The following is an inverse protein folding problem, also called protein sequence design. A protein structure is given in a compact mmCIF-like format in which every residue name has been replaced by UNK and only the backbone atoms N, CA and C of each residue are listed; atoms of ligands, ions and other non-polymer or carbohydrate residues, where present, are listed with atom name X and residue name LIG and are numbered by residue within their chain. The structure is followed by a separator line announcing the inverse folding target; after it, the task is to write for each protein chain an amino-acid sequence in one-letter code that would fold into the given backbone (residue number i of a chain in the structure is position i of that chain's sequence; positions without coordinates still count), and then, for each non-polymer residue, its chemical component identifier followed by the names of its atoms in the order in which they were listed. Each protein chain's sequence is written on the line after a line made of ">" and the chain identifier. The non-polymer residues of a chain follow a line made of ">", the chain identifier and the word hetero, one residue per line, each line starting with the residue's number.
data_IF_918821023943
#
_entry.id   IF_918821023943
#
_cell.length_a   1.000
_cell.length_b   1.000
_cell.length_c   1.000
_cell.angle_alpha   90.00
_cell.angle_beta   90.00
_cell.angle_gamma   90.00
#
_symmetry.space_group_name_H-M   'P 1'
#
loop_
_entity.id
_entity.type
_entity.pdbx_description
1 polymer ?
#
# COMPACT_ATOMS: atom_id res chain seq x y z
N UNK A 1 14.04 2.63 -9.52
CA UNK A 1 13.51 2.56 -7.57
C UNK A 1 12.81 0.66 -7.80
N UNK A 2 13.43 -0.18 -7.03
CA UNK A 2 11.96 -1.51 -6.49
C UNK A 2 10.99 -0.98 -6.12
N UNK A 3 10.29 -1.15 -6.16
CA UNK A 3 8.79 -1.18 -5.05
C UNK A 3 8.35 -2.16 -4.31
N UNK A 4 7.97 -2.07 -3.44
CA UNK A 4 7.16 -3.43 -2.93
C UNK A 4 5.77 -2.76 -2.18
N UNK A 5 4.80 -3.78 -1.37
CA UNK A 5 4.08 -3.50 -0.73
C UNK A 5 4.20 -3.64 0.96
N UNK A 6 4.13 -2.30 1.46
CA UNK A 6 3.89 -2.23 3.30
C UNK A 6 3.92 -3.81 3.38
N UNK A 7 4.31 -4.64 4.55
CA UNK A 7 3.95 -5.59 5.20
C UNK A 7 2.33 -5.24 6.40
N UNK A 8 2.72 -3.74 6.74
CA UNK A 8 1.44 -3.36 7.57
C UNK A 8 0.27 -3.21 7.22
N UNK A 9 0.14 -3.80 5.68
CA UNK A 9 -0.85 -3.42 4.91
C UNK A 9 -2.01 -4.35 5.23
N UNK A 10 -3.37 -3.97 5.54
CA UNK A 10 -4.40 -4.44 5.59
C UNK A 10 -5.42 -4.03 4.31
N UNK A 11 -6.33 -4.95 4.20
CA UNK A 11 -7.39 -5.00 2.58
C UNK A 11 -8.66 -5.29 3.70
N UNK A 12 -9.43 -4.22 3.81
CA UNK A 12 -11.09 -4.78 4.19
C UNK A 12 -11.85 -4.41 3.67
N UNK A 13 -12.36 -5.45 3.39
CA UNK A 13 -13.63 -5.79 2.30
C UNK A 13 -15.17 -4.80 2.23
N UNK A 14 -15.49 -3.75 1.28
CA UNK A 14 -16.76 -3.35 1.66
C UNK A 14 -17.09 -3.99 0.62
N UNK A 15 -18.73 -3.46 0.34
CA UNK A 15 -19.59 -3.38 -0.51
C UNK A 15 -19.45 -2.57 -1.96
N UNK A 16 -19.54 -3.43 -2.92
CA UNK A 16 -19.17 -3.17 -4.56
C UNK A 16 -17.72 -3.16 -4.58
N UNK A 17 -17.17 -4.00 -4.55
CA UNK A 17 -15.78 -4.31 -4.80
C UNK A 17 -14.58 -3.21 -4.25
N UNK A 18 -15.38 -2.47 -3.21
CA UNK A 18 -14.17 -1.77 -2.93
C UNK A 18 -13.44 -2.22 -1.40
N UNK A 19 -12.84 -1.50 -1.31
CA UNK A 19 -11.30 -2.03 0.00
C UNK A 19 -11.24 -0.93 0.77
N UNK A 20 -11.01 -0.87 2.08
CA UNK A 20 -10.92 0.12 2.55
C UNK A 20 -8.71 -0.97 2.74
N UNK A 21 -7.93 0.20 2.47
CA UNK A 21 -6.31 0.40 2.50
C UNK A 21 -5.97 0.49 4.06
N UNK A 22 -5.80 -0.34 4.82
CA UNK A 22 -4.94 0.35 6.02
C UNK A 22 -3.88 0.04 6.31
N UNK A 23 -3.32 1.00 6.39
CA UNK A 23 -1.24 0.55 7.03
C UNK A 23 -1.69 0.78 8.42
N UNK A 24 -1.29 -0.32 9.32
CA UNK A 24 -1.28 -0.28 10.61
C UNK A 24 0.05 0.30 11.18
N UNK A 25 1.26 0.80 10.43
CA UNK A 25 1.84 1.23 11.16
C UNK A 25 2.53 3.27 10.40
N UNK A 26 1.89 3.21 9.56
CA UNK A 26 1.96 4.31 9.49
C UNK A 26 0.40 5.19 10.05
N UNK A 27 -0.41 4.65 9.99
CA UNK A 27 -2.20 4.72 10.53
C UNK A 27 -2.88 5.06 9.48
N UNK A 28 -2.12 5.36 7.95
CA UNK A 28 -2.86 5.85 6.62
C UNK A 28 -4.04 4.99 5.92
N UNK A 29 -4.94 5.32 6.19
CA UNK A 29 -6.41 5.04 5.46
C UNK A 29 -6.63 5.14 3.87
N UNK A 30 -7.16 4.74 3.15
CA UNK A 30 -7.15 4.72 1.58
C UNK A 30 -8.75 4.24 1.27
N UNK A 31 -9.30 4.68 0.70
CA UNK A 31 -9.95 3.91 -0.03
C UNK A 31 -10.21 3.43 -1.42
N UNK A 32 -9.95 2.16 -2.04
CA UNK A 32 -9.37 1.73 -3.27
C UNK A 32 -10.49 0.79 -3.78
N UNK A 33 -10.44 0.44 -5.08
CA UNK A 33 -11.08 -0.53 -5.73
C UNK A 33 -10.48 -1.82 -6.00
N UNK A 34 -10.94 -2.44 -6.62
CA UNK A 34 -10.45 -4.34 -6.95
C UNK A 34 -9.14 -4.17 -7.89
N UNK A 35 -9.53 -2.78 -8.66
CA UNK A 35 -8.29 -3.19 -9.41
C UNK A 35 -6.72 -2.97 -8.86
N UNK A 36 -6.64 -1.39 -7.94
CA UNK A 36 -5.86 -1.05 -7.45
C UNK A 36 -5.41 -2.33 -6.51
N UNK A 37 -6.19 -2.86 -5.33
CA UNK A 37 -6.41 -3.50 -4.64
C UNK A 37 -5.44 -5.02 -4.79
N UNK A 38 -5.83 -5.35 -6.90
CA UNK A 38 -5.01 -6.51 -7.34
C UNK A 38 -3.70 -6.39 -7.84
N UNK A 39 -3.44 -4.85 -7.94
CA UNK A 39 -2.07 -4.62 -8.33
C UNK A 39 -1.37 -4.39 -7.28
N UNK A 40 -1.89 -4.02 -6.04
CA UNK A 40 -1.05 -3.57 -4.71
C UNK A 40 -0.65 -5.64 -4.46
N UNK A 41 -1.67 -6.48 -4.30
CA UNK A 41 -0.99 -7.95 -3.88
C UNK A 41 -0.69 -8.24 -4.63
N UNK A 42 -0.37 -8.24 -5.92
CA UNK A 42 0.80 -8.66 -6.89
C UNK A 42 1.85 -8.21 -7.02
N UNK A 43 1.90 -6.95 -6.43
CA UNK A 43 3.03 -5.79 -6.38
C UNK A 43 3.36 -5.57 -7.87
N UNK A 44 2.29 -5.55 -8.84
CA UNK A 44 2.05 -4.78 -10.75
C UNK A 44 1.66 -2.90 -10.31
N UNK A 45 2.75 -2.44 -10.45
CA UNK A 45 2.14 -0.73 -9.45
C UNK A 45 2.48 -0.33 -11.15
N UNK A 46 2.59 -1.10 -12.54
CA UNK A 46 2.32 -0.43 -13.54
C UNK A 46 1.22 -0.33 -14.36
N UNK A 47 0.10 -0.33 -13.32
CA UNK A 47 -1.24 -0.34 -14.03
C UNK A 47 -1.76 1.26 -13.12
N UNK A 48 -0.96 1.36 -11.94
CA UNK A 48 -1.33 2.27 -11.12
C UNK A 48 -1.11 3.88 -11.44
N UNK A 49 -2.29 4.83 -11.85
CA UNK A 49 -1.88 6.12 -12.33
C UNK A 49 -0.59 7.07 -11.52
N UNK A 50 -0.12 7.31 -12.15
CA UNK A 50 1.17 8.15 -11.56
C UNK A 50 0.97 8.97 -10.17
N UNK A 51 -0.04 9.75 -10.41
CA UNK A 51 -0.47 10.55 -9.06
C UNK A 51 -0.74 9.58 -8.01
N UNK A 52 -1.91 8.88 -8.18
CA UNK A 52 -1.88 7.67 -7.09
C UNK A 52 -0.69 6.60 -6.78
N UNK A 53 0.02 6.62 -7.70
CA UNK A 53 1.25 5.69 -7.18
C UNK A 53 1.92 6.63 -6.37
N UNK A 54 2.17 8.20 -6.43
CA UNK A 54 2.81 9.02 -5.15
C UNK A 54 2.01 9.27 -4.42
N UNK A 55 0.79 8.94 -4.27
CA UNK A 55 0.20 8.73 -2.98
C UNK A 55 0.36 7.88 -2.06
N UNK A 56 0.20 6.80 -2.59
CA UNK A 56 0.08 5.73 -2.02
C UNK A 56 1.77 5.48 -1.94
N UNK A 57 3.08 5.62 -1.82
CA UNK A 57 4.06 5.68 -1.85
C UNK A 57 3.87 6.87 -0.32
N UNK A 58 3.65 7.77 -0.75
CA UNK A 58 3.81 9.18 0.41
C UNK A 58 3.10 8.61 1.70
N UNK A 59 2.10 7.60 1.79
CA UNK A 59 1.35 7.25 2.82
C UNK A 59 1.60 5.75 3.32
N UNK A 60 3.03 5.48 2.61
CA UNK A 60 3.58 4.14 3.04
C UNK A 60 3.16 3.15 3.16
N UNK A 61 2.01 3.02 2.11
CA UNK A 61 1.33 1.63 1.64
C UNK A 61 1.92 0.93 0.46
N UNK A 62 2.77 1.68 -0.18
CA UNK A 62 3.63 1.45 -1.04
C UNK A 62 5.31 1.50 -0.54
N UNK A 63 6.31 0.81 -0.64
CA UNK A 63 7.80 1.11 -0.73
C UNK A 63 8.43 1.08 -0.87
N UNK A 64 9.76 1.52 -0.91
CA UNK A 64 10.90 1.08 -1.48
C UNK A 64 11.68 -0.55 -0.74
N UNK A 65 11.63 -1.48 -2.07
CA UNK A 65 12.13 -3.37 -1.67
C UNK A 65 12.91 -2.77 -0.80
N UNK A 66 14.22 -1.91 -0.57
CA UNK A 66 15.68 -1.64 0.30
C UNK A 66 15.01 -1.57 1.48
N UNK A 67 13.59 -0.86 1.81
CA UNK A 67 13.09 -0.48 3.08
C UNK A 67 12.95 -1.79 4.20
N UNK A 68 13.94 -1.71 5.23
CA UNK A 68 13.66 -2.87 6.58
C UNK A 68 12.54 -2.57 7.31
N UNK A 69 11.44 -2.73 7.08
CA UNK A 69 9.93 -2.47 7.67
C UNK A 69 10.47 -2.54 9.67
N UNK A 70 11.03 -4.30 9.35
CA UNK A 70 10.97 -4.79 11.00
C UNK A 70 11.74 -3.64 11.78
N UNK A 71 13.33 -3.72 10.88
CA UNK A 71 13.82 -2.64 11.78
C UNK A 71 13.51 -1.32 12.06
N UNK A 72 12.75 -0.54 11.35
CA UNK A 72 11.94 0.61 11.13
C UNK A 72 11.09 0.21 12.41
N UNK A 73 10.15 -0.76 12.46
CA UNK A 73 9.07 -0.66 13.99
C UNK A 73 9.63 -0.88 14.88
N UNK A 74 11.10 -1.46 15.07
CA UNK A 74 11.75 -1.53 16.47
C UNK A 74 12.10 -0.34 17.28
N UNK A 75 12.46 0.92 16.30
CA UNK A 75 12.74 2.22 16.83
C UNK A 75 11.01 3.06 16.92
N UNK A 76 9.99 2.65 16.90
CA UNK A 76 8.69 3.57 17.21
C UNK A 76 8.59 2.51 18.24
#
# INVERSE_FOLDING_TARGET
>A
MELRKSRFNFFIPLANNYYILYNTFSGAIALIDKEVKNCIEKEDFSKIPPAMLNYLQKQEFIIPSSLDEIKRYQYY
#
